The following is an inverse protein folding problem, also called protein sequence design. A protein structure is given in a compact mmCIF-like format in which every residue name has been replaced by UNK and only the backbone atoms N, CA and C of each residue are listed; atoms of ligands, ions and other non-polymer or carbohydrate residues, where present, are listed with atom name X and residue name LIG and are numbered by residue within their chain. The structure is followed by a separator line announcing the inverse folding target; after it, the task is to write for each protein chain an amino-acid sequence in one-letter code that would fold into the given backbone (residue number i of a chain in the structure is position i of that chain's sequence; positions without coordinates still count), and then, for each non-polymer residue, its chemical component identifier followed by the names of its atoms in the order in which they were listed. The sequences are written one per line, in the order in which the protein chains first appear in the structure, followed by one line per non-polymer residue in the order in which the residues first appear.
data_IF_418854515157
#
_entry.id   IF_418854515157
#
_cell.length_a   1.000
_cell.length_b   1.000
_cell.length_c   1.000
_cell.angle_alpha   90.00
_cell.angle_beta   90.00
_cell.angle_gamma   90.00
#
_symmetry.space_group_name_H-M   'P 1'
#
loop_
_entity.id
_entity.type
_entity.pdbx_description
1 polymer ?
#
# COMPACT_ATOMS: atom_id res chain seq x y z
N UNK A 1 -11.01 3.01 24.71
CA UNK A 1 -11.30 2.84 23.09
C UNK A 1 -12.92 2.62 22.88
N UNK A 2 -13.34 4.02 22.57
CA UNK A 2 -14.56 3.78 22.55
C UNK A 2 -15.32 3.17 20.96
N UNK A 3 -16.52 2.98 20.88
CA UNK A 3 -16.73 2.01 19.30
C UNK A 3 -17.83 3.35 18.75
N UNK A 4 -17.55 3.02 17.71
CA UNK A 4 -18.28 4.33 16.74
C UNK A 4 -19.32 3.47 15.67
N UNK A 5 -20.38 3.90 15.26
CA UNK A 5 -21.30 3.63 14.59
C UNK A 5 -21.22 5.03 13.35
N UNK A 6 -20.84 4.60 12.15
CA UNK A 6 -20.63 4.94 10.99
C UNK A 6 -21.74 4.76 9.91
N UNK A 7 -22.44 5.65 9.36
CA UNK A 7 -23.11 5.69 8.02
C UNK A 7 -23.06 6.84 7.01
N UNK A 8 -22.93 5.92 5.71
CA UNK A 8 -22.45 7.19 4.92
C UNK A 8 -23.62 7.57 4.19
N UNK A 9 -24.24 8.81 4.02
CA UNK A 9 -25.27 9.34 3.92
C UNK A 9 -25.08 9.73 2.51
N UNK A 10 -24.08 10.40 1.93
CA UNK A 10 -24.47 11.29 0.72
C UNK A 10 -22.31 10.90 0.45
N UNK A 11 -22.19 10.56 -0.68
CA UNK A 11 -20.77 10.43 -1.68
C UNK A 11 -20.77 10.95 -2.73
N UNK A 12 -19.68 12.42 -2.81
CA UNK A 12 -19.58 12.93 -4.33
C UNK A 12 -17.86 13.23 -4.46
N UNK A 13 -17.29 13.79 -5.17
CA UNK A 13 -16.37 14.44 -5.39
C UNK A 13 -15.71 15.12 -4.86
N UNK A 14 -16.57 16.12 -3.78
CA UNK A 14 -16.08 17.16 -3.33
C UNK A 14 -16.15 16.70 -1.80
N UNK A 15 -16.52 15.96 -1.23
CA UNK A 15 -16.89 15.46 0.38
C UNK A 15 -17.77 14.22 0.63
N UNK A 16 -17.69 13.48 1.60
CA UNK A 16 -18.81 12.66 2.52
C UNK A 16 -19.12 13.27 3.23
N UNK A 17 -20.63 13.08 3.26
CA UNK A 17 -21.33 12.79 4.22
C UNK A 17 -21.68 12.24 5.15
N UNK A 18 -21.25 12.11 6.85
CA UNK A 18 -21.31 10.96 7.31
C UNK A 18 -22.34 11.43 8.97
N UNK A 19 -22.97 10.33 9.05
CA UNK A 19 -23.42 10.28 10.51
C UNK A 19 -22.80 9.29 11.15
N UNK A 20 -22.44 9.86 12.47
CA UNK A 20 -22.04 9.06 13.43
C UNK A 20 -22.28 9.17 14.88
N UNK A 21 -22.46 8.07 15.20
CA UNK A 21 -23.01 8.25 16.74
C UNK A 21 -21.29 7.31 17.71
N UNK A 22 -21.28 8.08 18.88
CA UNK A 22 -20.46 6.91 20.22
C UNK A 22 -21.77 5.73 20.82
N UNK A 23 -21.65 5.00 20.80
CA UNK A 23 -22.52 3.93 20.61
C UNK A 23 -23.08 4.09 22.79
N UNK A 24 -22.10 4.66 23.49
CA UNK A 24 -22.22 4.76 25.03
C UNK A 24 -22.99 6.54 25.15
N UNK A 25 -23.51 7.38 23.89
CA UNK A 25 -23.43 8.84 24.27
C UNK A 25 -25.16 8.56 23.98
N UNK A 26 -25.44 7.50 22.72
CA UNK A 26 -26.49 7.59 22.00
C UNK A 26 -26.83 9.36 20.85
N UNK A 27 -25.87 10.45 21.06
CA UNK A 27 -25.53 11.08 20.16
C UNK A 27 -25.35 10.97 18.59
N UNK A 28 -26.13 11.05 18.02
CA UNK A 28 -25.93 11.36 15.93
C UNK A 28 -25.45 12.69 15.66
N UNK A 29 -24.27 12.60 15.70
CA UNK A 29 -24.00 13.93 14.65
C UNK A 29 -24.05 13.56 13.24
N UNK A 30 -24.15 14.62 11.95
CA UNK A 30 -23.65 14.63 11.00
C UNK A 30 -22.64 15.53 10.31
N UNK A 31 -21.74 15.05 9.48
CA UNK A 31 -20.34 15.68 9.33
C UNK A 31 -20.53 15.53 7.85
N UNK A 32 -19.47 16.98 7.27
CA UNK A 32 -18.99 16.70 6.12
C UNK A 32 -17.89 16.46 6.41
N UNK A 33 -17.12 15.92 5.22
CA UNK A 33 -15.86 15.85 5.27
C UNK A 33 -15.30 15.89 4.21
N UNK A 34 -14.79 16.88 3.62
CA UNK A 34 -14.08 17.89 2.19
C UNK A 34 -13.17 16.90 2.20
N UNK A 35 -12.82 16.46 0.99
CA UNK A 35 -12.30 15.63 0.30
C UNK A 35 -11.00 16.67 -0.24
N UNK A 36 -9.69 16.62 0.03
CA UNK A 36 -8.53 16.77 -0.72
C UNK A 36 -8.15 16.24 -1.90
N UNK A 37 -8.19 17.05 -2.66
CA UNK A 37 -7.82 16.87 -4.03
C UNK A 37 -6.60 16.43 -4.31
N UNK A 38 -5.60 17.35 -3.82
CA UNK A 38 -4.20 16.80 -3.57
C UNK A 38 -3.47 16.01 -2.95
N UNK A 39 -4.77 14.90 -2.11
CA UNK A 39 -4.38 13.92 -1.59
C UNK A 39 -5.04 12.64 -2.34
N UNK A 40 -4.20 11.63 -1.75
CA UNK A 40 -5.09 10.15 -2.16
C UNK A 40 -6.10 9.61 -0.68
N UNK A 41 -5.68 10.32 0.14
CA UNK A 41 -6.74 9.59 1.79
C UNK A 41 -6.62 10.80 1.71
N UNK A 42 -8.17 11.40 3.08
CA UNK A 42 -8.76 12.26 3.82
C UNK A 42 -8.16 11.38 5.11
N UNK A 43 -7.85 11.22 5.91
CA UNK A 43 -7.71 10.54 7.40
C UNK A 43 -8.46 11.49 8.01
N UNK A 44 -9.68 10.88 9.05
CA UNK A 44 -10.67 11.62 9.82
C UNK A 44 -10.46 10.81 11.64
N UNK A 45 -10.12 12.20 12.40
CA UNK A 45 -10.26 11.77 13.43
C UNK A 45 -11.75 11.93 14.17
N UNK A 46 -12.27 10.69 15.32
CA UNK A 46 -13.29 10.10 15.46
C UNK A 46 -13.34 11.26 16.75
N UNK A 47 -12.16 11.63 17.44
CA UNK A 47 -11.86 11.77 18.80
C UNK A 47 -11.85 12.79 18.66
N UNK A 48 -11.97 13.45 17.69
CA UNK A 48 -11.85 15.14 17.49
C UNK A 48 -12.77 15.74 16.49
N UNK A 49 -13.46 14.70 15.78
CA UNK A 49 -14.32 14.99 14.56
C UNK A 49 -13.77 15.87 13.71
N UNK A 50 -12.47 16.02 13.25
CA UNK A 50 -12.51 16.77 12.60
C UNK A 50 -11.05 15.67 11.02
N UNK A 51 -11.31 15.86 10.36
CA UNK A 51 -9.96 15.82 9.20
C UNK A 51 -8.71 16.17 10.13
N UNK A 52 -7.77 15.32 9.79
CA UNK A 52 -6.17 15.44 10.01
C UNK A 52 -5.42 14.90 8.92
N UNK A 53 -4.34 16.19 8.96
CA UNK A 53 -3.20 16.22 8.07
C UNK A 53 -1.90 15.61 7.61
N UNK A 54 -2.30 14.35 7.53
CA UNK A 54 -1.23 13.21 8.29
C UNK A 54 -0.84 12.94 6.73
N UNK A 55 -1.53 12.47 5.56
CA UNK A 55 -1.13 12.05 4.48
C UNK A 55 -0.63 12.70 3.91
N UNK A 56 0.53 12.22 3.05
CA UNK A 56 0.95 13.42 1.72
C UNK A 56 0.68 13.74 0.93
N UNK A 57 0.82 14.47 0.09
CA UNK A 57 0.33 15.16 -1.21
C UNK A 57 0.36 13.89 -2.35
N UNK A 58 -0.54 13.43 -3.26
CA UNK A 58 -0.32 12.73 -4.18
C UNK A 58 1.19 12.59 -4.83
N UNK A 59 1.34 13.46 -5.20
CA UNK A 59 2.96 13.42 -5.86
C UNK A 59 4.07 13.27 -4.94
N UNK A 60 3.96 12.86 -4.16
CA UNK A 60 4.91 12.81 -2.89
C UNK A 60 5.13 11.94 -2.32
N UNK A 61 4.76 10.69 -2.82
CA UNK A 61 5.03 9.32 -2.59
C UNK A 61 4.45 7.97 -3.63
N UNK A 62 5.10 7.25 -3.53
CA UNK A 62 4.78 6.26 -4.67
C UNK A 62 4.69 4.28 -3.91
N UNK A 63 5.27 4.61 -2.81
CA UNK A 63 5.14 2.95 -1.94
C UNK A 63 4.75 3.36 -0.49
N UNK A 64 3.66 2.64 -0.60
CA UNK A 64 3.17 2.46 1.01
C UNK A 64 3.12 0.94 1.45
N UNK A 65 4.65 1.20 2.59
CA UNK A 65 4.52 -0.19 3.52
C UNK A 65 3.48 -0.13 4.49
N UNK A 66 2.29 -0.91 4.64
CA UNK A 66 1.75 -1.31 5.57
C UNK A 66 1.02 -2.63 5.64
N UNK A 67 -0.36 -3.13 6.59
CA UNK A 67 -0.52 -3.76 6.62
C UNK A 67 -1.99 -3.51 6.04
N UNK A 68 -2.10 -4.61 5.08
CA UNK A 68 -4.17 -4.68 4.55
C UNK A 68 -4.44 -5.76 4.71
N UNK A 69 -6.30 -5.96 4.60
CA UNK A 69 -6.55 -6.87 4.61
C UNK A 69 -6.94 -7.20 3.20
N UNK A 70 -6.51 -8.66 2.96
CA UNK A 70 -6.89 -9.27 1.70
C UNK A 70 -7.98 -10.51 1.75
N UNK A 71 -8.99 -10.62 0.95
CA UNK A 71 -9.74 -11.47 0.78
C UNK A 71 -9.00 -12.73 0.09
N UNK A 72 -8.91 -13.65 0.59
CA UNK A 72 -8.41 -15.30 0.00
C UNK A 72 -10.01 -15.86 -0.31
N UNK A 73 -10.09 -16.60 -1.36
CA UNK A 73 -11.16 -17.20 -2.07
C UNK A 73 -11.24 -18.50 -2.00
N UNK A 74 -10.62 -18.88 -1.71
CA UNK A 74 -10.24 -20.54 -1.01
C UNK A 74 -9.51 -21.37 -0.26
N UNK A 75 -10.01 -21.23 0.69
CA UNK A 75 -11.52 -20.72 1.56
C UNK A 75 -11.53 -19.27 1.54
N UNK A 76 -13.08 -18.92 1.49
CA UNK A 76 -13.17 -17.78 1.89
C UNK A 76 -12.92 -17.10 3.08
N UNK A 77 -11.54 -16.44 3.01
CA UNK A 77 -11.14 -15.87 4.14
C UNK A 77 -10.47 -14.49 4.60
N UNK A 78 -10.84 -13.18 4.87
CA UNK A 78 -10.23 -12.24 5.27
C UNK A 78 -9.01 -12.46 6.25
N UNK A 79 -7.93 -11.87 5.43
CA UNK A 79 -6.23 -12.21 6.09
C UNK A 79 -5.84 -11.23 6.30
N UNK A 80 -5.23 -10.61 7.25
CA UNK A 80 -3.88 -9.41 7.74
C UNK A 80 -2.64 -9.60 7.12
N UNK A 81 -2.28 -8.65 6.30
CA UNK A 81 -1.30 -9.02 5.36
C UNK A 81 0.00 -7.64 5.42
N UNK A 82 0.61 -8.31 5.95
CA UNK A 82 1.74 -7.19 5.48
C UNK A 82 3.04 -7.06 4.14
N UNK A 83 2.43 -6.00 3.72
CA UNK A 83 2.96 -5.74 2.11
C UNK A 83 3.28 -4.54 1.89
N UNK A 84 3.27 -4.23 0.36
CA UNK A 84 3.57 -2.85 -0.21
C UNK A 84 2.59 -2.15 -0.80
N UNK A 85 1.87 -1.23 -1.04
CA UNK A 85 0.61 -0.68 -1.75
C UNK A 85 1.40 0.62 -2.75
N UNK A 86 0.85 0.52 -4.27
CA UNK A 86 1.89 1.52 -4.56
C UNK A 86 0.48 2.89 -4.86
N UNK A 87 1.14 3.98 -5.28
CA UNK A 87 0.46 5.38 -5.12
C UNK A 87 -0.30 5.33 -6.76
N UNK A 88 -1.66 4.45 -6.82
CA UNK A 88 -2.04 3.76 -7.87
C UNK A 88 -2.60 5.26 -9.22
N UNK A 89 -2.11 6.28 -8.73
CA UNK A 89 -2.83 7.78 -9.37
C UNK A 89 -1.22 7.88 -10.40
N UNK A 90 -0.20 7.72 -9.52
CA UNK A 90 0.92 8.01 -10.27
C UNK A 90 2.30 7.36 -10.60
N UNK A 91 1.93 6.09 -9.86
CA UNK A 91 2.95 5.00 -9.78
C UNK A 91 2.37 4.09 -10.60
N UNK A 92 3.51 3.44 -11.69
CA UNK A 92 3.07 1.85 -12.00
C UNK A 92 4.19 1.12 -11.80
N UNK A 93 3.66 -0.18 -11.76
CA UNK A 93 4.96 -1.19 -11.59
C UNK A 93 4.63 -2.60 -12.65
N UNK A 94 5.55 -2.68 -12.75
CA UNK A 94 5.76 -4.18 -13.49
C UNK A 94 6.63 -5.18 -12.59
N UNK A 95 6.37 -6.23 -12.65
CA UNK A 95 6.55 -7.57 -11.90
C UNK A 95 7.73 -8.08 -12.72
N UNK A 96 9.04 -8.66 -12.48
CA UNK A 96 9.94 -9.85 -13.44
C UNK A 96 10.01 -11.02 -12.22
N UNK A 97 9.94 -11.94 -12.93
CA UNK A 97 9.94 -13.46 -12.49
C UNK A 97 10.75 -14.36 -13.15
N UNK A 98 11.25 -13.69 -13.94
CA UNK A 98 12.19 -13.61 -15.16
C UNK A 98 13.64 -13.76 -15.22
N UNK A 99 14.17 -12.59 -15.01
CA UNK A 99 15.97 -11.96 -14.98
C UNK A 99 15.92 -11.74 -13.52
N UNK A 100 17.79 -11.96 -13.49
CA UNK A 100 18.19 -11.74 -12.40
C UNK A 100 18.07 -10.21 -12.06
N UNK A 101 18.85 -9.50 -11.22
CA UNK A 101 18.01 -8.00 -10.41
C UNK A 101 19.23 -7.47 -11.53
N UNK A 102 20.39 -7.72 -11.30
CA UNK A 102 21.65 -7.05 -12.28
C UNK A 102 21.26 -7.32 -13.91
N UNK A 103 20.33 -8.13 -14.38
CA UNK A 103 20.22 -8.33 -15.55
C UNK A 103 19.38 -7.03 -16.27
N UNK A 104 18.38 -6.50 -15.21
CA UNK A 104 17.30 -5.25 -15.56
C UNK A 104 17.82 -4.34 -15.87
N UNK A 105 17.97 -3.65 -16.81
CA UNK A 105 18.35 -2.26 -17.11
C UNK A 105 17.06 -1.31 -17.77
N UNK A 106 17.77 -0.04 -17.90
CA UNK A 106 16.97 0.90 -18.94
C UNK A 106 16.54 0.36 -20.28
N UNK A 107 17.39 -0.57 -20.85
CA UNK A 107 17.35 -1.11 -22.17
C UNK A 107 16.15 -2.35 -22.32
N UNK A 108 15.90 -2.97 -21.17
CA UNK A 108 14.72 -4.25 -21.12
C UNK A 108 13.41 -3.55 -20.38
N UNK A 109 13.25 -1.97 -20.60
CA UNK A 109 11.88 -1.75 -20.50
C UNK A 109 10.98 -1.23 -21.07
N UNK A 110 11.34 -1.57 -22.94
CA UNK A 110 10.34 -2.16 -23.74
C UNK A 110 9.53 -3.44 -23.63
N UNK A 111 10.18 -4.50 -22.92
CA UNK A 111 9.68 -5.27 -22.61
C UNK A 111 8.80 -5.32 -21.43
N UNK A 112 8.78 -4.80 -20.23
CA UNK A 112 7.51 -4.65 -19.35
C UNK A 112 6.19 -4.07 -19.98
N UNK A 113 5.22 -4.79 -19.14
CA UNK A 113 3.94 -4.38 -18.84
C UNK A 113 3.88 -3.67 -17.38
N UNK A 114 3.55 -2.37 -17.43
CA UNK A 114 3.52 -1.68 -16.36
C UNK A 114 2.02 -1.26 -16.30
N UNK A 115 1.49 -1.73 -14.83
CA UNK A 115 0.33 -1.49 -13.92
C UNK A 115 0.41 -0.82 -13.06
N UNK A 116 -1.17 -0.05 -12.80
CA UNK A 116 -0.94 0.63 -11.41
C UNK A 116 -1.80 -0.01 -10.99
N UNK A 117 -2.32 -1.47 -10.52
CA UNK A 117 -3.18 -2.25 -9.54
C UNK A 117 -2.10 -1.87 -8.20
N UNK A 118 -3.31 -1.48 -7.42
CA UNK A 118 -2.65 -0.96 -6.03
C UNK A 118 -1.79 -2.06 -5.14
N UNK A 119 -2.28 -2.74 -4.91
CA UNK A 119 -1.36 -4.15 -4.41
C UNK A 119 -0.50 -4.97 -5.66
N UNK A 120 0.19 -4.36 -6.49
CA UNK A 120 0.42 -5.02 -7.59
C UNK A 120 2.26 -5.63 -7.04
N UNK A 121 2.65 -5.19 -5.83
CA UNK A 121 3.83 -5.72 -5.32
C UNK A 121 3.36 -6.61 -4.38
N UNK A 122 2.52 -6.26 -3.61
CA UNK A 122 1.33 -6.96 -2.44
C UNK A 122 2.43 -7.18 -1.21
N UNK A 123 2.05 -8.91 -0.92
CA UNK A 123 3.01 -9.45 0.14
C UNK A 123 3.84 -10.45 -0.79
N UNK A 124 3.13 -11.09 -1.71
CA UNK A 124 3.64 -12.24 -2.22
C UNK A 124 5.39 -12.68 -2.33
N UNK A 125 5.68 -11.42 -2.17
CA UNK A 125 7.57 -11.43 -2.40
C UNK A 125 8.08 -12.10 -1.29
N UNK A 126 7.50 -12.86 -0.51
CA UNK A 126 7.73 -13.69 0.87
C UNK A 126 6.84 -14.43 0.60
N UNK A 127 7.47 -15.59 1.36
CA UNK A 127 6.34 -16.55 1.72
C UNK A 127 6.79 -17.06 3.22
N UNK A 128 5.90 -18.01 4.06
CA UNK A 128 5.99 -17.85 5.53
C UNK A 128 6.21 -19.62 5.64
N UNK A 129 7.08 -20.18 5.79
CA UNK A 129 7.80 -21.81 6.33
C UNK A 129 6.92 -21.77 7.58
N UNK A 130 6.11 -22.96 7.77
CA UNK A 130 5.52 -23.64 8.79
C UNK A 130 6.59 -24.37 9.74
N UNK A 131 7.14 -25.23 9.05
CA UNK A 131 8.09 -25.75 10.20
C UNK A 131 8.92 -25.09 10.79
N UNK A 132 9.95 -23.95 10.13
CA UNK A 132 10.33 -22.97 10.80
C UNK A 132 9.78 -21.70 11.00
N UNK A 133 8.58 -21.54 11.10
CA UNK A 133 7.91 -20.54 11.89
C UNK A 133 8.47 -19.23 11.34
N UNK A 134 9.72 -19.07 10.16
CA UNK A 134 9.58 -17.96 9.55
C UNK A 134 9.56 -17.31 7.92
N UNK A 135 9.54 -16.21 7.77
CA UNK A 135 9.42 -15.74 6.53
C UNK A 135 10.39 -15.77 5.42
N UNK A 136 10.67 -16.42 4.65
CA UNK A 136 11.57 -15.93 3.52
C UNK A 136 11.31 -15.04 2.47
N UNK A 137 12.43 -14.22 2.13
CA UNK A 137 11.92 -13.67 0.78
C UNK A 137 12.27 -14.32 -0.62
N UNK A 138 11.55 -14.39 -1.27
CA UNK A 138 11.69 -15.22 -2.78
C UNK A 138 12.83 -14.37 -3.70
N UNK A 139 14.00 -15.00 -4.09
CA UNK A 139 14.72 -14.23 -4.93
C UNK A 139 14.61 -14.24 -6.29
N UNK A 140 13.79 -14.49 -6.79
CA UNK A 140 13.27 -14.77 -8.00
C UNK A 140 11.89 -13.77 -8.72
N UNK A 141 12.02 -12.77 -7.67
CA UNK A 141 10.71 -12.00 -7.51
C UNK A 141 11.54 -9.83 -7.53
N UNK A 142 11.54 -9.53 -8.98
CA UNK A 142 11.88 -8.12 -8.93
C UNK A 142 10.56 -7.11 -9.45
N UNK A 143 10.77 -5.99 -9.20
CA UNK A 143 9.77 -5.33 -9.52
C UNK A 143 10.70 -3.89 -10.40
N UNK A 144 9.92 -3.61 -11.24
CA UNK A 144 10.37 -1.87 -11.83
C UNK A 144 9.40 -1.40 -12.04
N UNK A 145 9.51 -0.33 -11.40
CA UNK A 145 8.91 1.09 -10.72
C UNK A 145 9.16 2.06 -11.54
N UNK A 146 7.95 2.25 -12.20
CA UNK A 146 7.88 4.36 -13.04
C UNK A 146 7.29 4.76 -12.36
N UNK A 147 7.88 6.13 -11.61
CA UNK A 147 7.35 7.01 -10.78
C UNK A 147 6.62 7.90 -11.39
N UNK A 148 6.27 9.12 -10.35
CA UNK A 148 5.50 10.16 -11.06
C UNK A 148 6.01 11.25 -11.92
N UNK A 149 7.58 10.91 -11.58
CA UNK A 149 8.17 11.85 -12.68
C UNK A 149 8.82 11.47 -14.03
N UNK A 150 8.32 10.41 -13.74
CA UNK A 150 8.60 9.12 -15.30
C UNK A 150 9.91 8.55 -14.99
N UNK A 151 10.52 8.53 -14.26
CA UNK A 151 12.23 7.66 -13.95
C UNK A 151 11.36 6.61 -13.36
N UNK A 152 12.48 5.93 -13.69
CA UNK A 152 12.57 4.04 -14.06
C UNK A 152 13.45 3.54 -12.49
N UNK A 153 12.71 2.61 -12.01
CA UNK A 153 13.84 2.29 -10.51
C UNK A 153 13.85 0.46 -10.85
N UNK A 154 14.39 -0.42 -10.66
CA UNK A 154 14.63 -1.89 -10.35
C UNK A 154 14.35 -1.73 -8.85
N UNK A 155 13.93 -3.01 -8.01
CA UNK A 155 13.61 -3.16 -6.56
C UNK A 155 13.45 -4.61 -6.64
N UNK A 156 14.31 -5.10 -5.54
CA UNK A 156 14.30 -6.14 -5.23
C UNK A 156 14.09 -6.17 -3.37
N UNK A 157 13.35 -7.20 -2.71
CA UNK A 157 13.21 -7.62 -1.57
C UNK A 157 14.17 -8.34 -0.98
N UNK A 158 14.96 -8.20 0.22
CA UNK A 158 16.15 -9.16 0.68
C UNK A 158 16.28 -9.50 1.85
N UNK A 159 14.82 -9.06 2.61
CA UNK A 159 15.13 -9.58 4.25
C UNK A 159 13.29 -8.66 4.90
N UNK A 160 13.18 -9.34 5.88
CA UNK A 160 11.79 -9.02 6.43
C UNK A 160 12.00 -8.46 7.73
N UNK A 161 13.26 -9.04 8.44
CA UNK A 161 13.88 -8.59 9.68
C UNK A 161 14.71 -8.19 10.40
N UNK A 162 14.43 -7.00 11.09
CA UNK A 162 15.49 -6.38 11.87
C UNK A 162 16.75 -7.27 12.49
N UNK A 163 17.77 -6.41 12.45
CA UNK A 163 18.51 -7.25 13.75
C UNK A 163 18.87 -7.79 14.30
N UNK A 164 17.47 -7.87 15.54
CA UNK A 164 16.74 -8.56 16.47
C UNK A 164 16.37 -9.90 15.99
N UNK A 165 15.82 -10.48 14.48
CA UNK A 165 15.48 -11.15 14.33
C UNK A 165 14.02 -10.74 14.40
N UNK A 166 13.35 -9.52 14.74
CA UNK A 166 12.24 -9.10 14.68
C UNK A 166 11.24 -9.39 13.26
N UNK A 167 10.11 -9.93 13.10
CA UNK A 167 9.46 -9.44 11.50
C UNK A 167 8.75 -8.49 11.60
N UNK A 168 8.55 -7.69 10.01
CA UNK A 168 8.08 -6.74 9.61
C UNK A 168 8.40 -5.81 9.67
N UNK A 169 9.95 -5.80 9.40
CA UNK A 169 10.87 -4.65 8.77
C UNK A 169 11.52 -5.12 7.53
N UNK A 170 10.56 -4.79 6.46
CA UNK A 170 11.45 -5.41 5.20
C UNK A 170 12.22 -4.82 4.96
N UNK A 171 13.61 -5.18 4.25
CA UNK A 171 14.29 -4.37 3.67
C UNK A 171 14.48 -4.74 1.92
N UNK A 172 15.03 -3.97 1.38
CA UNK A 172 15.08 -3.52 -0.47
C UNK A 172 16.37 -2.88 -0.93
N UNK A 173 16.90 -3.69 -2.06
CA UNK A 173 17.99 -2.97 -2.87
C UNK A 173 16.67 -2.05 -3.90
N UNK A 174 17.17 -0.84 -4.30
CA UNK A 174 16.47 0.04 -4.92
C UNK A 174 17.62 0.60 -6.04
N UNK A 175 17.40 0.62 -7.07
CA UNK A 175 18.55 1.13 -8.51
C UNK A 175 17.92 1.70 -9.27
N UNK A 176 17.98 3.05 -9.34
CA UNK A 176 17.37 3.87 -10.73
C UNK A 176 18.41 3.36 -12.10
N UNK A 177 16.92 2.85 -13.14
CA UNK A 177 17.52 2.98 -14.23
C UNK A 177 18.02 4.01 -15.32
N UNK A 178 19.24 4.20 -15.69
CA UNK A 178 19.02 5.60 -16.43
C UNK A 178 19.60 5.06 -17.72
N UNK A 179 18.85 6.24 -18.38
CA UNK A 179 19.24 5.87 -20.02
C UNK A 179 21.07 5.39 -20.78
#
# INVERSE_FOLDING_TARGET
MGICKVQFLELNTSYFRVKTSQIELFNDTILDITLDQNKLFTPFSFSSLKVVNISPEINNWDLLFTQYTRLFTNPQIEYLVTGVLINDKTTQVAVDTINDFNQINYSSLSDYQFLSQRDIIGYNWKEFNFETNLYSVKDNINFVIRDFEGKYYKMRFIDFYNSQGLKGYPKFELEELIP
#
